data_IF_224173821109
#
_entry.id   IF_224173821109
#
_cell.length_a   1.000
_cell.length_b   1.000
_cell.length_c   1.000
_cell.angle_alpha   90.00
_cell.angle_beta   90.00
_cell.angle_gamma   90.00
#
_symmetry.space_group_name_H-M   'P 1'
#
loop_
_entity.id
_entity.type
_entity.pdbx_description
1 polymer ?
#
# COMPACT_ATOMS: atom_id res chain seq x y z
N UNK A 1 -19.33 22.14 -0.23
CA UNK A 1 -19.49 21.66 1.10
C UNK A 1 -19.00 20.21 1.78
N UNK A 2 -17.97 20.07 2.80
CA UNK A 2 -17.33 18.90 2.70
C UNK A 2 -18.52 17.70 3.06
N UNK A 3 -18.33 16.56 2.56
CA UNK A 3 -19.25 15.23 3.20
C UNK A 3 -18.65 14.48 3.95
N UNK A 4 -19.12 14.20 5.20
CA UNK A 4 -17.97 13.95 6.19
C UNK A 4 -18.96 12.60 6.45
N UNK A 5 -19.87 11.85 6.13
CA UNK A 5 -20.12 10.66 5.92
C UNK A 5 -19.12 9.77 4.90
N UNK A 6 -19.35 10.53 3.60
CA UNK A 6 -18.34 10.19 2.59
C UNK A 6 -17.04 9.88 2.89
N UNK A 7 -16.25 11.12 3.59
CA UNK A 7 -15.04 10.56 3.91
C UNK A 7 -15.12 9.36 4.89
N UNK A 8 -15.29 9.36 5.82
CA UNK A 8 -15.40 8.26 6.92
C UNK A 8 -15.87 6.86 6.32
N UNK A 9 -16.67 7.22 5.64
CA UNK A 9 -17.03 5.94 4.47
C UNK A 9 -15.44 5.88 3.69
N UNK A 10 -14.93 6.54 2.95
CA UNK A 10 -13.73 6.40 2.40
C UNK A 10 -12.13 5.87 3.21
N UNK A 11 -12.17 6.51 4.49
CA UNK A 11 -11.43 6.38 5.18
C UNK A 11 -11.34 4.67 5.97
N UNK A 12 -12.64 4.15 6.10
CA UNK A 12 -12.63 2.99 6.29
C UNK A 12 -12.53 1.69 5.38
N UNK A 13 -12.52 2.56 3.77
CA UNK A 13 -12.07 1.63 3.09
C UNK A 13 -10.34 1.22 3.26
N UNK A 14 -9.96 2.40 3.73
CA UNK A 14 -8.72 2.13 3.67
C UNK A 14 -8.10 1.64 4.66
N UNK A 15 -8.88 1.69 5.96
CA UNK A 15 -8.59 0.68 7.30
C UNK A 15 -8.46 -0.26 6.82
N UNK A 16 -9.44 -1.18 5.82
CA UNK A 16 -9.82 -2.36 5.79
C UNK A 16 -8.93 -2.97 4.49
N UNK A 17 -8.96 -2.37 3.73
CA UNK A 17 -8.09 -2.74 2.00
C UNK A 17 -6.92 -2.65 2.69
N UNK A 18 -6.05 -1.33 3.12
CA UNK A 18 -4.88 -1.68 3.79
C UNK A 18 -3.71 -2.79 4.71
N UNK A 19 -4.91 -2.40 6.06
CA UNK A 19 -4.46 -3.49 6.84
C UNK A 19 -4.16 -5.24 6.36
N UNK A 20 -4.84 -5.63 5.32
CA UNK A 20 -4.93 -6.75 4.26
C UNK A 20 -3.85 -6.50 3.84
N UNK A 21 -3.41 -5.64 2.77
CA UNK A 21 -2.05 -4.74 1.77
C UNK A 21 -0.88 -5.20 3.19
N UNK A 22 -1.04 -4.68 4.66
CA UNK A 22 0.30 -4.64 5.18
C UNK A 22 1.17 -6.11 5.64
N UNK A 23 -0.27 -6.98 6.29
CA UNK A 23 -0.29 -8.47 6.14
C UNK A 23 0.70 -8.83 4.88
N UNK A 24 -0.53 -9.09 4.11
CA UNK A 24 0.07 -9.71 2.13
C UNK A 24 1.91 -9.12 2.01
N UNK A 25 2.14 -7.88 1.94
CA UNK A 25 4.00 -7.60 1.95
C UNK A 25 4.32 -8.20 3.44
N UNK A 26 4.06 -7.89 4.44
CA UNK A 26 4.57 -8.94 5.60
C UNK A 26 5.02 -10.74 5.23
N UNK A 27 4.08 -11.41 4.56
CA UNK A 27 3.99 -12.38 4.57
C UNK A 27 4.81 -13.05 3.10
N UNK A 28 4.74 -11.62 2.23
CA UNK A 28 5.92 -11.80 1.18
C UNK A 28 7.07 -11.47 1.59
N UNK A 29 7.32 -10.58 2.40
CA UNK A 29 8.92 -10.53 3.23
C UNK A 29 9.74 -11.93 3.28
N UNK A 30 8.62 -12.30 4.00
CA UNK A 30 9.04 -14.04 4.66
C UNK A 30 8.77 -14.86 3.74
N UNK A 31 8.00 -14.73 2.55
CA UNK A 31 8.49 -15.39 1.25
C UNK A 31 9.85 -15.48 0.49
N UNK A 32 10.29 -13.89 0.67
CA UNK A 32 11.39 -13.73 -0.05
C UNK A 32 12.54 -13.80 0.57
N UNK A 33 12.71 -14.01 1.90
CA UNK A 33 13.25 -14.00 2.94
C UNK A 33 14.05 -16.05 2.97
N UNK A 34 13.38 -16.62 2.60
CA UNK A 34 13.21 -18.08 2.86
C UNK A 34 13.90 -18.55 1.34
N UNK A 35 13.91 -17.85 0.10
CA UNK A 35 14.30 -17.59 -1.24
C UNK A 35 15.75 -17.30 -1.19
N UNK A 36 16.25 -16.47 -0.14
CA UNK A 36 17.68 -15.57 0.05
C UNK A 36 17.45 -14.05 -0.22
N UNK A 37 16.33 -13.55 -0.96
CA UNK A 37 16.22 -12.85 -1.48
C UNK A 37 16.33 -11.65 -0.20
N UNK A 38 17.16 -11.30 0.47
CA UNK A 38 17.15 -10.49 1.98
C UNK A 38 17.14 -8.78 1.94
N UNK A 39 17.63 -8.45 0.81
CA UNK A 39 17.03 -7.08 0.66
C UNK A 39 15.63 -6.98 0.57
N UNK A 40 15.16 -7.67 -0.57
CA UNK A 40 13.48 -7.78 -1.38
C UNK A 40 12.65 -7.59 -0.08
N UNK A 41 12.99 -8.50 1.12
CA UNK A 41 12.55 -9.10 2.21
C UNK A 41 12.62 -7.71 2.98
N UNK A 42 13.62 -7.21 3.37
CA UNK A 42 13.53 -5.65 3.95
C UNK A 42 12.77 -4.49 3.41
N UNK A 43 12.73 -4.63 2.22
CA UNK A 43 11.89 -3.31 1.53
C UNK A 43 10.14 -3.60 1.96
N UNK A 44 10.03 -5.30 1.37
CA UNK A 44 8.38 -5.21 1.60
C UNK A 44 7.81 -5.13 3.25
N UNK A 45 8.90 -5.86 4.31
CA UNK A 45 9.13 -5.27 5.89
C UNK A 45 8.79 -3.95 5.98
N UNK A 46 9.28 -2.97 5.59
CA UNK A 46 9.64 -1.34 5.94
C UNK A 46 7.98 -1.34 4.75
N UNK A 47 7.38 -1.62 3.61
CA UNK A 47 6.79 -0.96 3.37
C UNK A 47 5.24 -1.42 4.48
N UNK A 48 4.75 -2.89 4.61
CA UNK A 48 3.93 -2.98 6.11
C UNK A 48 4.05 -2.09 6.87
N UNK A 49 5.19 -2.00 7.34
CA UNK A 49 5.25 -1.00 9.17
C UNK A 49 4.56 -0.12 8.79
N UNK A 50 5.16 0.66 7.41
CA UNK A 50 4.72 2.01 6.99
C UNK A 50 2.96 2.57 6.46
N UNK A 51 2.41 0.88 6.46
CA UNK A 51 1.31 1.10 5.64
C UNK A 51 0.74 1.01 6.90
N UNK A 52 0.83 0.23 8.03
CA UNK A 52 0.41 0.24 8.82
C UNK A 52 0.16 1.43 10.49
N UNK A 53 0.98 2.61 9.60
CA UNK A 53 1.10 3.72 10.40
C UNK A 53 0.03 4.59 9.82
N UNK A 54 -0.32 4.61 8.38
CA UNK A 54 -1.28 4.81 7.97
C UNK A 54 -2.75 4.22 8.04
N UNK A 55 -2.91 3.02 8.50
CA UNK A 55 -4.00 2.72 9.20
C UNK A 55 -4.24 3.28 10.71
N UNK A 56 -3.62 3.31 11.46
CA UNK A 56 -3.56 4.27 12.31
C UNK A 56 -4.14 5.90 12.49
N UNK A 57 -3.53 6.36 11.60
CA UNK A 57 -3.98 7.58 11.55
C UNK A 57 -5.36 7.39 11.06
N UNK A 58 -5.37 6.98 9.84
CA UNK A 58 -7.23 6.82 9.36
C UNK A 58 -8.14 6.29 10.39
N UNK A 59 -7.52 5.61 10.96
CA UNK A 59 -9.03 4.99 11.95
C UNK A 59 -8.72 6.35 13.14
N UNK A 60 -7.33 6.67 13.80
CA UNK A 60 -7.66 8.40 14.43
C UNK A 60 -8.79 8.71 14.22
N UNK A 61 -8.77 8.98 12.73
CA UNK A 61 -9.15 10.38 11.82
C UNK A 61 -10.55 10.26 12.17
N UNK A 62 -11.01 8.29 11.66
CA UNK A 62 -12.73 8.45 11.75
C UNK A 62 -13.08 8.87 13.17
N UNK A 63 -12.43 8.25 14.08
CA UNK A 63 -12.64 8.43 15.38
C UNK A 63 -12.91 9.85 15.84
N UNK A 64 -12.27 10.97 15.51
CA UNK A 64 -12.05 12.36 15.28
C UNK A 64 -13.53 13.02 14.84
N UNK A 65 -13.61 12.35 14.07
CA UNK A 65 -14.53 12.79 13.13
C UNK A 65 -16.06 12.39 13.69
N UNK A 66 -15.76 12.00 14.82
CA UNK A 66 -17.33 10.98 15.12
C UNK A 66 -17.82 9.81 14.35
N UNK A 67 -16.67 8.77 13.95
CA UNK A 67 -17.62 7.67 12.90
C UNK A 67 -17.10 6.56 14.43
N UNK A 68 -17.71 5.57 13.42
CA UNK A 68 -17.28 3.87 13.97
C UNK A 68 -16.45 3.46 13.16
N UNK A 69 -15.15 2.81 13.85
CA UNK A 69 -14.57 1.91 13.27
C UNK A 69 -14.59 0.42 12.88
N UNK A 70 -14.66 -0.11 12.23
CA UNK A 70 -15.37 -1.36 11.60
C UNK A 70 -13.86 -2.05 11.51
N UNK A 71 -13.86 -3.32 12.10
CA UNK A 71 -12.90 -4.78 11.63
C UNK A 71 -13.80 -5.48 10.73
N UNK A 72 -13.29 -5.41 9.66
CA UNK A 72 -14.43 -5.95 8.09
C UNK A 72 -12.94 -7.23 7.83
N UNK A 73 -13.84 -8.16 7.34
CA UNK A 73 -13.36 -9.23 6.55
C UNK A 73 -12.99 -8.77 5.18
N UNK A 74 -11.91 -9.10 4.86
CA UNK A 74 -11.95 -9.04 2.96
C UNK A 74 -11.03 -10.24 2.19
N UNK A 75 -12.04 -10.25 0.89
CA UNK A 75 -11.52 -11.92 0.23
C UNK A 75 -9.77 -12.00 0.42
N UNK A 76 -9.45 -13.05 0.30
CA UNK A 76 -7.92 -13.35 0.11
C UNK A 76 -7.50 -12.88 -1.05
N UNK A 77 -6.01 -12.32 -0.85
CA UNK A 77 -5.57 -11.98 -2.00
C UNK A 77 -4.02 -13.02 -2.14
N UNK A 78 -3.61 -12.89 -3.41
CA UNK A 78 -2.58 -14.03 -4.12
C UNK A 78 -1.46 -13.63 -2.91
N UNK A 79 -0.37 -15.43 -2.59
CA UNK A 79 0.73 -15.01 -2.47
C UNK A 79 1.66 -15.62 -3.40
N UNK A 80 2.67 -14.66 -3.98
CA UNK A 80 3.46 -15.14 -5.05
C UNK A 80 4.93 -15.89 -4.53
N UNK A 81 5.06 -16.80 -5.37
CA UNK A 81 6.32 -17.66 -4.51
C UNK A 81 7.61 -17.10 -6.00
N UNK A 82 7.02 -16.47 -6.83
CA UNK A 82 8.01 -15.91 -8.09
C UNK A 82 7.93 -14.45 -7.48
N UNK A 83 8.97 -14.34 -7.40
CA UNK A 83 9.35 -12.38 -6.88
C UNK A 83 8.79 -11.11 -8.07
N UNK A 84 9.19 -11.40 -9.36
CA UNK A 84 9.03 -10.21 -10.32
C UNK A 84 7.57 -10.45 -10.85
N UNK A 85 6.64 -11.68 -10.53
CA UNK A 85 5.64 -11.84 -10.71
C UNK A 85 4.77 -11.06 -9.71
N UNK A 86 4.91 -11.05 -8.61
CA UNK A 86 4.68 -10.05 -7.48
C UNK A 86 4.60 -8.79 -7.20
N UNK A 87 6.15 -8.58 -8.00
CA UNK A 87 6.44 -6.68 -8.30
C UNK A 87 4.89 -6.45 -9.21
N UNK A 88 4.92 -7.65 -10.24
CA UNK A 88 3.99 -6.84 -11.30
C UNK A 88 2.45 -6.83 -10.68
N UNK A 89 1.67 -7.52 -9.67
CA UNK A 89 1.07 -8.04 -9.68
C UNK A 89 0.75 -6.75 -7.93
N UNK A 90 1.41 -6.14 -7.20
CA UNK A 90 1.26 -5.15 -6.24
C UNK A 90 1.52 -3.50 -7.37
N UNK A 91 1.92 -3.75 -7.95
CA UNK A 91 2.39 -2.52 -8.96
C UNK A 91 0.87 -2.08 -9.37
N UNK A 92 -0.01 -3.16 -10.17
CA UNK A 92 -0.95 -2.61 -10.19
C UNK A 92 -2.07 -2.75 -9.54
N UNK A 93 -2.23 -3.53 -8.01
CA UNK A 93 -2.88 -3.07 -6.82
C UNK A 93 -2.73 -1.50 -6.14
N UNK A 94 -1.26 -0.67 -6.62
CA UNK A 94 -1.16 0.19 -6.68
C UNK A 94 -1.29 1.26 -7.24
N UNK A 95 -1.52 1.16 -8.83
CA UNK A 95 -1.82 1.95 -9.57
C UNK A 95 -3.68 2.42 -9.42
N UNK A 96 -4.92 1.12 -9.40
CA UNK A 96 -5.90 0.83 -9.29
C UNK A 96 -6.21 2.03 -7.85
N UNK A 97 -5.54 1.54 -6.76
CA UNK A 97 -5.24 1.64 -5.17
C UNK A 97 -5.45 3.51 -5.59
N UNK A 98 -4.37 4.04 -6.69
CA UNK A 98 -4.10 5.11 -6.59
C UNK A 98 -5.47 6.33 -7.42
N UNK A 99 -5.86 5.39 -8.14
CA UNK A 99 -7.24 5.74 -9.22
C UNK A 99 -8.26 6.39 -7.78
N UNK A 100 -8.03 5.36 -7.21
CA UNK A 100 -9.77 5.73 -6.39
C UNK A 100 -9.28 6.48 -5.67
N UNK A 101 -8.10 6.45 -4.81
CA UNK A 101 -7.32 7.55 -3.60
C UNK A 101 -7.55 8.58 -3.67
N UNK A 102 -7.25 9.33 -5.13
CA UNK A 102 -7.14 10.73 -5.57
C UNK A 102 -8.83 11.16 -5.67
N UNK A 103 -9.67 10.66 -6.18
CA UNK A 103 -10.75 11.02 -6.08
C UNK A 103 -11.25 10.79 -4.15
N UNK A 104 -10.82 10.18 -3.06
CA UNK A 104 -11.22 10.14 -1.63
C UNK A 104 -10.25 11.93 -1.23
N UNK A 105 -9.10 12.18 -1.77
CA UNK A 105 -8.46 13.32 -1.70
C UNK A 105 -9.28 14.54 -1.63
N UNK A 106 -9.58 14.18 -3.19
CA UNK A 106 -10.81 15.89 -3.81
C UNK A 106 -11.93 15.70 -2.87
N UNK A 107 -12.65 14.72 -2.58
CA UNK A 107 -13.60 14.81 -1.34
C UNK A 107 -13.13 15.16 0.25
N UNK A 108 -11.82 15.23 0.29
CA UNK A 108 -11.33 15.77 1.84
C UNK A 108 -10.56 17.36 1.94
N UNK A 109 -11.02 17.64 0.27
CA UNK A 109 -10.07 19.10 -0.03
C UNK A 109 -10.55 20.25 1.53
N UNK A 110 -11.22 20.73 1.61
CA UNK A 110 -11.94 21.53 2.66
C UNK A 110 -11.55 21.20 4.09
N UNK A 111 -11.70 19.58 4.11
CA UNK A 111 -11.59 19.05 5.94
C UNK A 111 -9.70 19.05 5.66
N UNK A 112 -9.00 19.71 6.10
CA UNK A 112 -7.41 20.32 5.94
C UNK A 112 -6.67 19.15 6.74
N UNK A 113 -6.96 18.90 7.68
CA UNK A 113 -6.75 17.77 8.70
C UNK A 113 -6.81 15.69 7.76
N UNK A 114 -7.97 16.12 7.13
CA UNK A 114 -7.78 15.12 6.90
C UNK A 114 -7.07 14.41 5.12
N UNK A 115 -7.30 15.77 4.48
CA UNK A 115 -6.70 16.03 3.18
C UNK A 115 -5.43 15.90 3.27
N UNK A 116 -4.68 16.32 4.92
CA UNK A 116 -2.71 16.50 4.75
C UNK A 116 -3.04 14.67 5.14
N UNK A 117 -3.32 13.78 5.61
CA UNK A 117 -3.19 12.64 5.97
C UNK A 117 -3.58 11.96 4.54
N UNK A 118 -4.43 12.06 3.91
CA UNK A 118 -5.03 11.37 2.20
C UNK A 118 -3.46 11.68 1.52
N UNK A 119 -3.69 13.16 1.43
CA UNK A 119 -2.38 13.47 0.51
C UNK A 119 -0.47 13.02 0.49
N UNK A 120 -0.13 13.00 1.79
CA UNK A 120 0.80 12.50 2.16
C UNK A 120 0.87 10.54 2.16
N UNK A 121 -0.03 10.00 2.26
CA UNK A 121 -0.27 9.02 2.07
C UNK A 121 -0.68 8.76 0.33
N UNK A 122 -0.94 9.30 -0.49
CA UNK A 122 -0.92 9.26 -1.61
C UNK A 122 0.75 9.47 -2.38
N UNK A 123 1.17 10.41 -2.31
CA UNK A 123 2.38 10.37 -2.24
C UNK A 123 3.52 9.28 -2.19
N UNK A 124 3.34 9.13 -0.81
CA UNK A 124 3.95 7.73 -0.46
C UNK A 124 3.74 6.39 -1.28
N UNK A 125 2.45 6.27 -1.40
CA UNK A 125 2.24 4.98 -2.63
C UNK A 125 2.63 5.33 -3.78
N UNK A 126 2.22 6.87 -4.02
CA UNK A 126 2.52 6.94 -6.01
C UNK A 126 4.45 7.03 -6.04
N UNK A 127 5.03 7.16 -4.83
CA UNK A 127 6.27 6.57 -4.58
C UNK A 127 7.09 5.37 -5.12
N UNK A 128 5.88 4.46 -4.65
CA UNK A 128 6.68 3.22 -4.38
C UNK A 128 6.00 2.57 -5.52
N UNK A 129 4.61 2.78 -6.10
CA UNK A 129 4.31 2.96 -7.37
C UNK A 129 5.74 3.06 -8.20
N UNK A 130 6.22 4.25 -8.97
CA UNK A 130 6.95 4.46 -9.86
C UNK A 130 8.69 3.72 -9.22
N UNK A 131 8.83 3.40 -7.94
CA UNK A 131 9.79 2.35 -7.52
C UNK A 131 9.75 1.41 -7.99
N UNK A 132 8.39 0.22 -7.94
CA UNK A 132 8.41 -0.53 -8.56
C UNK A 132 8.32 -0.85 -10.16
N UNK A 133 7.82 0.55 -11.23
CA UNK A 133 8.20 0.77 -11.99
C UNK A 133 9.57 0.65 -12.86
N UNK A 134 10.54 1.02 -12.34
CA UNK A 134 11.96 1.35 -11.92
C UNK A 134 12.46 -0.19 -11.83
N UNK A 135 12.20 -0.84 -10.90
CA UNK A 135 12.40 -2.20 -10.70
C UNK A 135 12.57 -3.38 -12.05
N UNK A 136 11.03 -2.85 -12.54
CA UNK A 136 11.08 -3.35 -13.17
C UNK A 136 11.53 -3.46 -14.44
N UNK A 137 11.98 -2.23 -15.28
CA UNK A 137 12.44 -1.48 -16.24
C UNK A 137 14.06 -1.80 -15.85
N UNK A 138 14.58 -1.87 -14.55
CA UNK A 138 15.97 -2.65 -14.53
C UNK A 138 15.91 -4.01 -14.77
N UNK A 139 15.09 -4.64 -14.18
CA UNK A 139 15.10 -5.83 -14.61
C UNK A 139 15.24 -6.45 -16.46
N UNK A 140 14.29 -5.88 -17.25
CA UNK A 140 14.73 -5.78 -18.36
C UNK A 140 16.19 -5.43 -18.92
N UNK A 141 16.35 -4.88 -18.23
CA UNK A 141 17.72 -4.13 -18.74
C UNK A 141 19.42 -4.91 -18.56
N UNK A 142 18.96 -5.60 -17.03
CA UNK A 142 20.23 -6.52 -16.72
C UNK A 142 19.88 -8.18 -16.91
N UNK A 143 18.40 -8.21 -17.02
CA UNK A 143 17.77 -9.64 -16.86
C UNK A 143 17.92 -10.24 -15.59
N UNK A 144 16.63 -10.93 -15.75
CA UNK A 144 16.21 -11.80 -14.40
C UNK A 144 17.02 -12.13 -13.09
N UNK A 145 17.93 -12.88 -13.68
CA UNK A 145 19.53 -13.44 -13.12
C UNK A 145 20.00 -12.54 -12.44
N UNK A 146 20.63 -11.27 -12.52
CA UNK A 146 21.53 -10.48 -12.27
C UNK A 146 20.98 -9.47 -11.09
N UNK A 147 19.58 -9.36 -11.63
CA UNK A 147 18.13 -8.95 -10.17
C UNK A 147 18.36 -9.49 -9.29
N UNK A 148 18.33 -10.87 -9.40
CA UNK A 148 18.36 -11.93 -8.33
C UNK A 148 19.55 -11.89 -7.42
N UNK A 149 20.44 -11.88 -8.44
CA UNK A 149 21.72 -12.00 -7.14
C UNK A 149 21.77 -10.68 -6.64
N UNK A 150 21.43 -9.30 -6.95
CA UNK A 150 21.53 -7.96 -6.49
C UNK A 150 20.89 -7.89 -4.98
N UNK A 151 19.67 -8.84 -4.99
CA UNK A 151 18.48 -9.32 -3.88
C UNK A 151 19.14 -9.73 -2.91
N UNK A 152 20.14 -10.44 -3.06
CA UNK A 152 21.11 -11.28 -1.78
C UNK A 152 21.27 -10.82 -0.81
#
# INVERSE_FOLDING_TARGET
MTDKAKIIEGLQVIVTDLEQQAAGHDIQSRVFASQGFSKLADKYKEHAEEERGYVQKCTDRILDLGGEVKLEAKKAAPVCTDAIEYIKYDLQVSKDGLAWLAGLVECAREDYTTFDILKEYYQDEEADMYEAEEILGVIEKIGKENWYASQM
#
